data_IF_437031266470
#
_entry.id   IF_437031266470
#
_cell.length_a   1.000
_cell.length_b   1.000
_cell.length_c   1.000
_cell.angle_alpha   90.00
_cell.angle_beta   90.00
_cell.angle_gamma   90.00
#
_symmetry.space_group_name_H-M   'P 1'
#
loop_
_entity.id
_entity.type
_entity.pdbx_description
1 polymer ?
#
# COMPACT_ATOMS: atom_id res chain seq x y z
N UNK A 1 -83.27 6.62 -33.51
CA UNK A 1 -83.57 7.88 -34.02
C UNK A 1 -81.89 8.43 -33.94
N UNK A 2 -81.23 8.84 -35.03
CA UNK A 2 -80.58 10.15 -35.34
C UNK A 2 -79.60 10.53 -34.04
N UNK A 3 -78.23 10.87 -34.06
CA UNK A 3 -77.20 11.17 -35.16
C UNK A 3 -76.03 11.41 -35.64
N UNK A 4 -75.43 10.70 -36.57
CA UNK A 4 -73.67 11.00 -36.72
C UNK A 4 -73.33 12.16 -37.00
N UNK A 5 -72.57 12.54 -36.74
CA UNK A 5 -71.21 13.60 -36.49
C UNK A 5 -70.28 13.42 -36.65
N UNK A 6 -69.64 13.30 -38.17
CA UNK A 6 -68.43 13.39 -38.43
C UNK A 6 -67.18 14.25 -37.92
N UNK A 7 -66.03 13.83 -37.73
CA UNK A 7 -65.09 14.35 -37.25
C UNK A 7 -64.18 14.34 -38.34
N UNK A 8 -63.86 15.18 -38.60
CA UNK A 8 -62.54 15.09 -40.01
C UNK A 8 -61.28 15.12 -38.43
N UNK A 9 -60.30 14.24 -39.34
CA UNK A 9 -59.15 14.13 -39.26
C UNK A 9 -58.13 15.09 -39.86
N UNK A 10 -57.46 15.87 -38.96
CA UNK A 10 -55.91 16.57 -39.34
C UNK A 10 -55.10 16.23 -39.30
N UNK A 11 -54.43 15.74 -40.33
CA UNK A 11 -52.96 14.97 -40.17
C UNK A 11 -52.37 15.93 -40.18
N UNK A 12 -51.49 16.12 -38.97
CA UNK A 12 -50.28 16.92 -38.38
C UNK A 12 -49.31 16.01 -39.09
N UNK A 13 -48.25 16.71 -40.14
CA UNK A 13 -47.02 16.25 -40.13
C UNK A 13 -46.15 16.60 -39.39
N UNK A 14 -45.57 15.76 -38.25
CA UNK A 14 -44.40 16.79 -37.44
C UNK A 14 -43.39 15.91 -38.50
N UNK A 15 -42.72 16.97 -38.72
CA UNK A 15 -41.18 16.77 -39.04
C UNK A 15 -40.39 16.75 -38.41
N UNK A 16 -40.17 14.86 -37.89
CA UNK A 16 -38.60 14.98 -36.28
C UNK A 16 -37.11 15.13 -36.93
N UNK A 17 -36.77 16.49 -36.57
CA UNK A 17 -35.47 16.47 -37.00
C UNK A 17 -34.58 15.79 -35.94
N UNK A 18 -33.95 14.81 -36.43
CA UNK A 18 -33.10 13.82 -35.44
C UNK A 18 -31.59 14.63 -35.50
N UNK A 19 -32.02 15.13 -34.07
CA UNK A 19 -30.42 15.51 -33.52
C UNK A 19 -29.47 14.09 -33.37
N UNK A 20 -28.33 14.52 -34.33
CA UNK A 20 -27.52 13.50 -34.02
C UNK A 20 -26.68 14.27 -32.96
N UNK A 21 -26.67 13.37 -31.94
CA UNK A 21 -25.35 13.75 -30.68
C UNK A 21 -24.16 13.34 -30.71
N UNK A 22 -23.05 13.73 -31.85
CA UNK A 22 -22.07 13.12 -31.96
C UNK A 22 -21.50 13.21 -30.48
N UNK A 23 -21.53 12.23 -29.54
CA UNK A 23 -20.70 11.34 -28.31
C UNK A 23 -19.34 11.72 -28.87
N UNK A 24 -18.34 12.66 -28.63
CA UNK A 24 -16.71 13.07 -28.60
C UNK A 24 -16.40 11.77 -27.72
N UNK A 25 -16.00 10.67 -27.85
CA UNK A 25 -15.22 10.38 -26.95
C UNK A 25 -14.19 10.57 -26.76
N UNK A 26 -14.01 11.24 -25.76
CA UNK A 26 -12.41 11.77 -25.60
C UNK A 26 -12.02 10.17 -24.61
N UNK A 27 -11.40 9.80 -25.39
CA UNK A 27 -10.03 8.84 -25.61
C UNK A 27 -9.33 9.33 -24.49
N UNK A 28 -9.16 9.35 -23.01
CA UNK A 28 -8.51 9.57 -21.55
C UNK A 28 -6.99 8.60 -22.28
N UNK A 29 -5.99 9.54 -23.10
CA UNK A 29 -5.03 8.85 -23.37
C UNK A 29 -3.88 8.17 -21.51
N UNK A 30 -4.05 7.03 -21.98
CA UNK A 30 -2.82 6.25 -20.50
C UNK A 30 -2.11 7.40 -20.47
N UNK A 31 -1.24 7.86 -19.78
CA UNK A 31 -0.02 8.31 -19.03
C UNK A 31 0.60 7.84 -19.68
N UNK A 32 1.88 8.47 -20.95
CA UNK A 32 3.10 7.83 -21.03
C UNK A 32 3.78 7.04 -20.32
N UNK A 33 4.19 5.82 -19.99
CA UNK A 33 5.01 5.51 -18.90
C UNK A 33 6.31 6.59 -19.10
N UNK A 34 6.51 6.46 -17.73
CA UNK A 34 7.59 7.87 -17.06
C UNK A 34 8.91 6.62 -17.17
N UNK A 35 10.00 7.15 -17.93
CA UNK A 35 11.68 6.69 -18.31
C UNK A 35 12.70 6.79 -17.20
N UNK A 36 11.61 7.27 -15.97
CA UNK A 36 12.29 6.99 -14.65
C UNK A 36 12.43 6.18 -13.78
N UNK A 37 14.39 6.18 -13.18
CA UNK A 37 14.35 4.86 -12.16
C UNK A 37 13.36 5.08 -10.98
N UNK A 38 12.96 4.09 -10.38
CA UNK A 38 12.24 3.81 -9.15
C UNK A 38 13.64 3.73 -7.64
N UNK A 39 13.20 4.63 -7.33
CA UNK A 39 14.46 4.78 -6.16
C UNK A 39 13.53 3.94 -4.37
N UNK A 40 14.39 2.89 -3.56
CA UNK A 40 13.79 2.74 -2.68
C UNK A 40 14.69 2.89 -1.67
N UNK A 41 14.53 3.42 -0.32
CA UNK A 41 14.95 3.46 0.54
C UNK A 41 14.52 2.78 1.71
N UNK A 42 15.27 2.11 2.56
CA UNK A 42 15.06 1.30 3.35
C UNK A 42 15.43 1.96 5.06
N UNK A 43 13.86 2.02 5.66
CA UNK A 43 13.55 3.23 6.90
C UNK A 43 13.89 2.37 8.26
N UNK A 44 13.91 0.76 7.63
CA UNK A 44 13.88 0.07 9.19
C UNK A 44 12.81 -0.55 9.31
N UNK A 45 12.63 -1.48 9.83
CA UNK A 45 11.20 -2.53 10.51
C UNK A 45 10.93 -2.97 8.48
N UNK A 46 9.71 -2.76 8.59
CA UNK A 46 9.07 -2.68 7.87
C UNK A 46 8.69 -1.31 6.86
N UNK A 47 9.17 -0.40 7.00
CA UNK A 47 9.14 0.67 6.16
C UNK A 47 9.87 1.53 5.36
N UNK A 48 9.46 2.14 4.32
CA UNK A 48 10.31 2.35 3.20
C UNK A 48 9.87 3.93 2.59
N UNK A 49 10.57 4.83 2.04
CA UNK A 49 10.29 5.79 0.89
C UNK A 49 10.61 5.25 -0.23
N UNK A 50 9.74 5.44 -1.19
CA UNK A 50 9.54 4.95 -2.88
C UNK A 50 9.94 5.91 -3.76
N UNK A 51 10.85 6.36 -4.60
CA UNK A 51 10.57 7.74 -5.08
C UNK A 51 10.23 6.74 -6.92
N UNK A 52 9.37 7.19 -7.04
CA UNK A 52 8.39 6.57 -7.99
C UNK A 52 9.53 7.21 -9.78
N UNK A 53 9.16 6.72 -10.68
CA UNK A 53 9.47 7.21 -11.74
C UNK A 53 9.38 8.51 -12.49
N UNK A 54 7.74 8.93 -11.71
CA UNK A 54 7.58 10.41 -11.72
C UNK A 54 7.79 11.48 -10.84
N UNK A 55 8.86 10.82 -9.89
CA UNK A 55 9.15 11.73 -8.87
C UNK A 55 8.74 11.66 -7.90
N UNK A 56 7.31 11.05 -7.73
CA UNK A 56 6.51 11.05 -6.23
C UNK A 56 7.16 10.25 -5.11
N UNK A 57 6.75 10.99 -4.07
CA UNK A 57 7.78 10.45 -2.95
C UNK A 57 6.82 9.47 -2.22
N UNK A 58 6.63 7.76 -2.27
CA UNK A 58 5.85 7.23 -1.37
C UNK A 58 6.21 6.59 -0.25
N UNK A 59 5.51 6.96 1.50
CA UNK A 59 6.35 6.26 1.98
C UNK A 59 5.03 5.63 2.47
N UNK A 60 5.76 4.23 3.54
CA UNK A 60 4.81 3.32 3.92
C UNK A 60 5.09 2.41 5.37
N UNK A 61 4.70 2.66 5.98
CA UNK A 61 5.20 1.93 7.30
C UNK A 61 5.69 2.51 8.01
N UNK A 62 5.96 4.12 8.53
CA UNK A 62 7.13 4.61 9.42
C UNK A 62 6.79 4.52 10.34
N UNK A 63 7.89 3.37 10.92
CA UNK A 63 8.23 3.66 12.10
C UNK A 63 9.69 3.95 12.27
N UNK A 64 9.86 5.32 12.26
CA UNK A 64 11.19 6.15 12.32
C UNK A 64 11.97 6.25 13.66
N UNK A 65 10.96 7.29 14.19
CA UNK A 65 11.20 8.13 15.71
C UNK A 65 11.42 6.98 16.95
N UNK A 66 10.26 5.94 16.79
CA UNK A 66 10.47 4.90 17.76
C UNK A 66 11.24 3.41 16.91
N UNK A 67 11.11 3.46 15.70
CA UNK A 67 12.42 2.50 15.13
C UNK A 67 13.93 1.98 15.80
N UNK A 68 13.88 1.17 16.46
CA UNK A 68 15.55 0.97 16.86
C UNK A 68 16.67 1.25 15.51
N UNK A 69 16.55 0.40 14.54
CA UNK A 69 17.45 0.56 13.41
C UNK A 69 16.77 2.07 12.79
N UNK A 70 16.21 2.83 12.58
CA UNK A 70 16.20 3.71 11.70
C UNK A 70 17.11 4.59 11.70
N UNK A 71 17.23 5.02 10.30
CA UNK A 71 18.35 5.94 10.29
C UNK A 71 18.32 7.13 10.99
N UNK A 72 19.54 7.22 12.02
CA UNK A 72 19.45 8.88 12.86
C UNK A 72 19.32 10.22 12.08
N UNK A 73 19.29 10.57 10.83
CA UNK A 73 19.24 11.54 10.36
C UNK A 73 17.33 11.93 10.24
N UNK A 74 16.96 11.07 10.35
CA UNK A 74 15.20 10.79 9.76
C UNK A 74 14.55 10.86 10.79
N UNK A 75 15.43 10.13 11.80
CA UNK A 75 15.12 9.97 13.58
C UNK A 75 15.15 11.44 14.30
N UNK A 76 15.93 11.90 13.89
CA UNK A 76 16.06 13.37 14.27
C UNK A 76 15.21 14.44 13.72
N UNK A 77 14.76 14.30 12.17
CA UNK A 77 13.82 15.19 11.67
C UNK A 77 12.70 14.84 10.69
N UNK A 78 12.10 14.05 11.00
CA UNK A 78 10.99 13.94 9.89
C UNK A 78 11.08 14.54 8.19
N UNK A 79 10.89 15.75 8.35
CA UNK A 79 10.86 16.47 7.25
C UNK A 79 12.28 15.92 6.36
N UNK A 80 13.34 15.65 7.45
CA UNK A 80 14.20 14.69 5.89
C UNK A 80 14.01 14.24 5.02
N UNK A 81 13.02 13.37 5.18
CA UNK A 81 12.15 12.76 4.22
C UNK A 81 11.97 13.31 2.66
N UNK A 82 11.62 14.59 2.86
CA UNK A 82 11.22 15.19 1.89
C UNK A 82 9.76 15.31 1.89
N UNK A 83 9.47 16.03 0.72
CA UNK A 83 7.56 16.04 0.84
C UNK A 83 7.05 14.52 0.36
N UNK A 84 6.34 14.59 1.24
CA UNK A 84 5.51 13.22 0.95
C UNK A 84 4.50 13.22 0.72
N UNK A 85 4.25 12.52 -0.88
CA UNK A 85 3.36 12.86 -1.79
C UNK A 85 1.82 11.15 -1.29
N UNK A 86 2.27 10.45 -0.74
CA UNK A 86 1.16 9.30 -0.80
C UNK A 86 1.87 8.55 1.01
N UNK A 87 1.29 8.47 1.98
CA UNK A 87 1.16 7.84 2.90
C UNK A 87 0.67 6.50 2.92
N UNK A 88 1.00 5.49 3.21
CA UNK A 88 0.23 4.29 3.01
C UNK A 88 0.88 3.06 4.80
N UNK A 89 -0.47 2.64 5.19
CA UNK A 89 -0.13 1.66 6.26
C UNK A 89 -0.91 0.93 6.57
N UNK A 90 0.25 -0.33 6.37
CA UNK A 90 -0.54 -2.06 6.37
C UNK A 90 -1.52 -2.17 7.60
N UNK A 91 -1.14 -1.82 8.64
CA UNK A 91 -2.41 -2.31 9.77
C UNK A 91 -1.50 -1.06 11.31
N UNK A 92 -2.45 -1.43 12.32
CA UNK A 92 -2.13 -0.29 13.71
C UNK A 92 -1.05 -1.05 14.34
N UNK A 93 -0.07 -2.29 14.22
CA UNK A 93 0.97 -2.01 15.19
C UNK A 93 1.91 -1.07 15.54
N UNK A 94 2.29 -0.66 16.47
CA UNK A 94 2.84 0.79 16.58
C UNK A 94 4.24 0.84 15.64
N UNK A 95 4.80 -0.30 15.32
CA UNK A 95 5.78 -0.59 14.57
C UNK A 95 5.85 -0.37 12.84
N UNK A 96 4.44 -0.10 12.42
CA UNK A 96 3.96 0.20 11.30
C UNK A 96 3.21 1.18 11.15
N UNK A 97 2.34 2.04 12.24
CA UNK A 97 1.32 2.77 11.79
C UNK A 97 2.57 4.01 12.56
N UNK A 98 3.71 3.70 13.71
CA UNK A 98 4.75 4.51 13.81
C UNK A 98 4.24 6.57 13.76
N UNK A 99 4.92 6.96 12.74
CA UNK A 99 4.98 8.30 12.58
C UNK A 99 4.13 8.66 11.50
N UNK A 100 3.41 7.59 10.81
CA UNK A 100 2.28 7.97 9.82
C UNK A 100 1.28 9.10 10.23
N UNK A 101 0.92 9.25 11.79
CA UNK A 101 0.16 10.52 11.63
C UNK A 101 0.95 11.83 11.68
N UNK A 102 2.06 11.43 12.24
CA UNK A 102 2.73 12.83 12.35
C UNK A 102 3.47 13.47 10.84
N UNK A 103 3.63 12.22 9.85
CA UNK A 103 3.76 12.91 8.03
C UNK A 103 2.73 13.31 7.57
N UNK A 104 1.59 12.76 7.69
CA UNK A 104 0.90 13.00 7.42
C UNK A 104 0.34 14.64 7.74
N UNK A 105 -0.01 14.72 9.13
CA UNK A 105 0.05 16.25 9.37
C UNK A 105 0.96 17.29 8.72
N UNK A 106 2.17 17.03 9.61
CA UNK A 106 3.58 17.58 8.80
C UNK A 106 3.70 17.91 7.55
N UNK A 107 3.18 17.30 6.23
CA UNK A 107 3.41 17.46 4.35
C UNK A 107 1.43 17.55 4.40
N UNK A 108 0.33 17.44 4.90
CA UNK A 108 -0.68 17.79 5.02
C UNK A 108 -1.10 16.39 3.57
N UNK A 109 -0.60 15.44 3.71
CA UNK A 109 -0.44 14.07 2.86
C UNK A 109 -1.54 13.01 3.47
N UNK A 110 -2.47 12.63 2.57
CA UNK A 110 -3.68 11.51 2.80
C UNK A 110 -2.97 10.33 3.03
N UNK A 111 -3.05 9.92 4.16
CA UNK A 111 -2.97 8.31 4.84
C UNK A 111 -4.04 7.80 4.43
N UNK A 112 -3.19 6.52 3.31
CA UNK A 112 -4.50 5.70 2.91
C UNK A 112 -4.05 4.18 3.95
N UNK A 113 -5.20 3.52 4.26
CA UNK A 113 -5.06 2.17 4.81
C UNK A 113 -6.21 1.39 4.94
N UNK A 114 -6.33 0.02 5.66
CA UNK A 114 -7.64 -0.52 5.79
C UNK A 114 -8.82 -0.06 6.59
N UNK A 115 -9.76 0.25 5.79
CA UNK A 115 -11.04 0.82 6.83
C UNK A 115 -11.28 0.94 8.49
N UNK A 116 -10.83 -0.65 8.84
CA UNK A 116 -11.15 -0.99 9.65
C UNK A 116 -10.09 -0.12 11.18
N UNK A 117 -8.71 0.05 10.13
CA UNK A 117 -7.70 0.81 11.27
C UNK A 117 -8.05 2.30 10.82
N UNK A 118 -8.54 2.83 9.86
CA UNK A 118 -8.66 3.93 9.76
C UNK A 118 -9.57 4.90 10.68
N UNK A 119 -10.92 4.07 10.81
CA UNK A 119 -11.85 4.19 11.47
C UNK A 119 -11.37 5.11 12.77
N UNK A 120 -10.41 3.98 13.76
CA UNK A 120 -10.11 4.49 15.48
C UNK A 120 -9.51 5.52 15.15
N UNK A 121 -8.68 5.98 14.11
CA UNK A 121 -7.45 6.83 13.99
C UNK A 121 -8.30 8.36 14.24
N UNK A 122 -9.62 8.20 13.41
CA UNK A 122 -9.94 9.64 13.06
C UNK A 122 -11.10 9.11 14.73
N UNK A 123 -12.10 8.73 14.82
CA UNK A 123 -13.27 8.64 16.47
C UNK A 123 -11.91 9.28 17.34
N UNK A 124 -10.98 8.43 17.70
CA UNK A 124 -10.01 8.89 18.57
C UNK A 124 -9.57 10.24 18.58
N UNK A 125 -9.50 10.72 17.34
CA UNK A 125 -9.06 11.98 17.27
C UNK A 125 -7.18 12.07 16.51
N UNK A 126 -6.75 10.82 16.51
CA UNK A 126 -5.36 10.61 16.40
C UNK A 126 -5.23 11.35 14.68
N UNK A 127 -6.22 10.76 13.74
CA UNK A 127 -5.78 11.98 12.75
C UNK A 127 -7.09 12.61 11.91
N UNK A 128 -7.45 13.94 11.50
CA UNK A 128 -8.62 14.14 11.07
C UNK A 128 -8.76 13.43 9.72
N UNK A 129 -10.07 13.39 9.51
CA UNK A 129 -10.71 12.62 8.39
C UNK A 129 -10.63 13.29 7.16
N UNK A 130 -9.55 14.34 7.01
CA UNK A 130 -10.05 14.89 5.42
C UNK A 130 -8.28 14.19 5.24
N UNK A 131 -7.50 13.96 6.03
CA UNK A 131 -6.19 12.96 5.90
C UNK A 131 -6.11 11.69 5.96
N UNK A 132 -7.27 11.35 5.80
CA UNK A 132 -7.59 9.87 5.69
C UNK A 132 -8.42 9.29 4.37
N UNK A 133 -7.81 8.01 4.26
CA UNK A 133 -8.54 7.28 2.55
C UNK A 133 -8.58 6.15 2.96
N UNK A 134 -9.67 5.45 2.88
CA UNK A 134 -9.46 3.82 3.56
C UNK A 134 -10.53 3.14 2.04
N UNK A 135 -9.77 1.66 2.45
CA UNK A 135 -10.07 1.03 1.73
C UNK A 135 -9.42 -0.39 2.13
N UNK A 136 -9.91 -1.63 1.42
CA UNK A 136 -9.87 -2.97 2.08
C UNK A 136 -9.24 -3.68 1.05
N UNK A 137 -8.93 -5.02 1.36
CA UNK A 137 -8.61 -6.09 0.32
C UNK A 137 -9.10 -6.22 -0.90
N UNK A 138 -8.39 -6.80 -1.99
CA UNK A 138 -8.91 -6.34 -3.26
C UNK A 138 -9.56 -5.09 -3.58
N UNK A 139 -9.47 -4.26 -2.97
CA UNK A 139 -9.81 -3.21 -2.98
C UNK A 139 -8.62 -2.17 -3.49
N UNK A 140 -8.88 -1.16 -4.97
CA UNK A 140 -7.53 -0.22 -5.48
C UNK A 140 -8.36 0.82 -5.58
N UNK A 141 -7.38 1.80 -5.24
CA UNK A 141 -7.24 3.19 -5.62
C UNK A 141 -5.82 3.72 -6.09
N UNK A 142 -6.24 4.57 -6.91
CA UNK A 142 -5.40 5.94 -8.06
C UNK A 142 -5.17 6.80 -6.92
N UNK A 143 -4.15 7.12 -6.06
CA UNK A 143 -4.02 7.94 -4.92
C UNK A 143 -3.21 9.29 -6.11
N UNK A 144 -2.23 9.05 -6.58
CA UNK A 144 -1.55 9.93 -7.48
C UNK A 144 -1.71 9.57 -9.19
N UNK A 145 -1.20 10.60 -10.16
CA UNK A 145 -0.89 9.77 -11.43
C UNK A 145 -0.25 9.07 -12.10
N UNK A 146 -0.66 7.73 -12.33
CA UNK A 146 -0.06 6.85 -12.45
C UNK A 146 0.08 6.01 -11.75
N UNK A 147 -0.16 5.86 -10.47
CA UNK A 147 0.20 5.15 -9.84
C UNK A 147 -1.11 4.91 -9.23
N UNK A 148 -1.09 3.40 -8.91
CA UNK A 148 -2.43 2.29 -8.41
C UNK A 148 -1.90 1.98 -7.28
N UNK A 149 -2.80 1.49 -5.94
CA UNK A 149 -1.93 0.62 -5.07
C UNK A 149 -3.80 -0.19 -4.70
N UNK A 150 -3.60 -1.33 -4.80
CA UNK A 150 -4.14 -2.81 -4.54
C UNK A 150 -3.77 -3.10 -3.37
N UNK A 151 -5.32 -3.57 -2.10
CA UNK A 151 -4.53 -4.21 -0.63
C UNK A 151 -5.01 -5.22 -1.08
N UNK A 152 -4.28 -6.72 -0.49
CA UNK A 152 -3.90 -7.78 -0.96
C UNK A 152 -4.17 -7.90 0.86
N UNK A 153 -4.23 -9.45 0.85
CA UNK A 153 -4.47 -10.59 1.94
C UNK A 153 -3.13 -10.33 2.65
N UNK A 154 -3.00 -10.72 3.48
CA UNK A 154 -2.17 -10.10 5.17
C UNK A 154 -2.84 -11.51 6.00
N UNK A 155 -1.61 -12.34 6.64
CA UNK A 155 -2.22 -13.14 7.52
C UNK A 155 -1.41 -12.59 8.96
N UNK A 156 -2.35 -11.76 9.30
CA UNK A 156 -1.37 -10.90 10.79
C UNK A 156 -2.60 -9.93 11.09
N UNK A 157 -2.75 -9.98 12.75
CA UNK A 157 -3.59 -9.27 13.15
C UNK A 157 -3.47 -7.76 13.08
N UNK A 158 -4.18 -7.14 13.51
CA UNK A 158 -4.01 -5.51 13.96
C UNK A 158 -4.45 -4.58 14.81
N UNK A 159 -4.18 -3.95 15.89
CA UNK A 159 -4.22 -3.49 17.07
C UNK A 159 -3.83 -1.81 17.09
N UNK A 160 -4.40 -1.27 17.42
CA UNK A 160 -4.18 -0.06 17.61
C UNK A 160 -3.89 0.28 18.93
N UNK A 161 -2.72 0.95 19.60
CA UNK A 161 -2.37 1.00 20.70
C UNK A 161 -1.98 2.48 20.92
N UNK A 162 -3.04 3.25 21.90
CA UNK A 162 -3.26 4.77 21.82
C UNK A 162 -2.94 5.25 23.39
N UNK A 163 -2.45 6.34 23.15
CA UNK A 163 -2.08 6.83 24.86
C UNK A 163 -3.41 7.77 24.58
N UNK A 164 -4.53 7.82 25.61
CA UNK A 164 -5.52 8.62 25.62
C UNK A 164 -4.95 10.15 26.65
N UNK A 165 -5.19 11.00 25.78
CA UNK A 165 -4.85 12.05 26.51
C UNK A 165 -5.45 12.38 27.66
N UNK A 166 -7.30 12.30 27.70
CA UNK A 166 -7.64 12.28 28.92
C UNK A 166 -7.32 11.90 29.92
N UNK A 167 -7.07 10.66 29.82
CA UNK A 167 -6.57 9.72 31.13
C UNK A 167 -5.31 9.43 31.05
N UNK A 168 -4.30 9.78 30.03
CA UNK A 168 -3.21 9.76 30.28
C UNK A 168 -2.61 8.28 30.16
N UNK A 169 -4.00 7.25 30.35
CA UNK A 169 -3.73 5.64 30.39
C UNK A 169 -3.63 5.28 28.99
N UNK A 170 -2.39 3.94 28.40
CA UNK A 170 -2.65 3.15 27.04
C UNK A 170 -3.80 2.47 26.99
N UNK A 171 -4.25 2.62 25.97
CA UNK A 171 -5.57 1.82 25.41
C UNK A 171 -5.44 1.16 24.15
N UNK A 172 -6.05 -0.09 24.17
CA UNK A 172 -5.73 -0.86 22.90
C UNK A 172 -7.02 -1.17 22.35
N UNK A 173 -7.16 -0.59 21.08
CA UNK A 173 -8.36 -0.92 20.20
C UNK A 173 -8.05 -1.53 19.06
N UNK A 174 -9.08 -2.64 18.79
CA UNK A 174 -9.50 -3.74 17.73
C UNK A 174 -9.14 -2.32 16.55
N UNK A 175 -8.21 -2.82 14.99
CA UNK A 175 -8.10 -2.18 14.25
C UNK A 175 -7.99 -2.85 12.66
N UNK A 176 -9.01 -3.64 12.86
CA UNK A 176 -9.18 -5.07 11.72
C UNK A 176 -8.33 -5.68 11.30
N UNK A 177 -8.05 -6.17 10.16
CA UNK A 177 -6.71 -6.89 9.19
C UNK A 177 -5.36 -6.17 9.38
N UNK A 178 -4.89 -6.64 9.32
CA UNK A 178 -3.50 -6.21 8.07
C UNK A 178 -3.72 -6.67 6.76
N UNK A 179 -2.75 -5.61 5.94
CA UNK A 179 -2.73 -6.38 4.66
C UNK A 179 -1.72 -5.72 4.04
N UNK A 180 -1.12 -6.46 2.73
CA UNK A 180 -0.24 -6.11 2.06
C UNK A 180 -0.91 -4.94 1.06
N UNK A 181 0.19 -4.53 0.17
CA UNK A 181 -0.12 -3.90 -1.04
C UNK A 181 1.04 -4.05 -2.11
N UNK A 182 0.16 -4.24 -3.46
CA UNK A 182 0.42 -4.36 -4.45
C UNK A 182 0.58 -2.53 -5.06
N UNK A 183 1.65 -2.25 -5.02
CA UNK A 183 1.49 -0.82 -5.52
C UNK A 183 2.51 -0.87 -7.23
N UNK A 184 1.77 -0.24 -8.15
CA UNK A 184 1.91 -0.23 -9.08
C UNK A 184 2.22 1.33 -9.72
N UNK A 185 3.90 1.34 -10.14
CA UNK A 185 4.14 2.28 -10.47
C UNK A 185 3.83 2.84 -12.03
N UNK A 186 3.97 4.43 -12.33
CA UNK A 186 3.69 4.92 -13.82
C UNK A 186 4.41 4.49 -14.92
N UNK A 187 5.71 3.32 -14.82
CA UNK A 187 6.67 2.36 -15.63
C UNK A 187 6.07 1.12 -15.75
N UNK A 188 4.45 0.62 -15.04
CA UNK A 188 3.99 -0.54 -14.94
C UNK A 188 4.97 -1.45 -14.30
N UNK A 189 5.95 -0.81 -12.92
CA UNK A 189 7.05 -1.54 -12.33
C UNK A 189 5.75 -1.78 -10.75
N UNK A 190 6.44 -2.62 -10.30
CA UNK A 190 4.97 -3.56 -9.68
C UNK A 190 6.28 -3.98 -8.41
N UNK A 191 5.66 -3.39 -7.03
CA UNK A 191 6.09 -3.90 -5.86
C UNK A 191 4.74 -4.38 -5.38
N UNK A 192 5.26 -5.91 -4.31
CA UNK A 192 4.46 -6.25 -3.47
C UNK A 192 5.05 -5.86 -2.08
N UNK A 193 4.61 -5.11 -1.74
CA UNK A 193 4.92 -4.75 0.10
C UNK A 193 4.05 -5.77 0.95
N UNK A 194 4.33 -6.74 1.63
CA UNK A 194 3.71 -7.90 2.57
C UNK A 194 3.15 -7.24 3.54
N UNK A 195 3.47 -6.19 4.27
CA UNK A 195 3.32 -6.11 5.36
C UNK A 195 4.03 -6.88 6.57
N UNK A 196 2.93 -7.23 7.47
CA UNK A 196 3.22 -8.07 8.49
C UNK A 196 2.63 -9.14 8.10
N UNK A 197 2.74 -10.25 8.01
CA UNK A 197 2.15 -11.40 6.89
C UNK A 197 2.76 -13.10 7.76
N UNK A 198 1.93 -14.03 8.23
CA UNK A 198 2.44 -15.44 8.37
C UNK A 198 2.41 -16.14 7.03
N UNK A 199 2.49 -17.28 6.84
CA UNK A 199 2.63 -18.19 5.53
C UNK A 199 1.13 -18.64 4.78
N UNK A 200 0.75 -18.23 3.85
CA UNK A 200 -1.00 -18.61 3.28
C UNK A 200 -0.94 -18.55 2.15
N UNK A 201 -2.08 -19.40 1.98
CA UNK A 201 -2.05 -20.25 0.42
C UNK A 201 -2.36 -19.06 -0.92
N UNK A 202 -3.11 -18.04 -0.37
CA UNK A 202 -3.31 -17.35 -1.88
C UNK A 202 -2.37 -16.30 -1.80
N UNK A 203 -1.18 -16.61 -2.08
CA UNK A 203 0.26 -15.50 -1.87
C UNK A 203 0.41 -16.42 -3.72
N UNK A 204 -0.02 -17.27 -3.90
CA UNK A 204 -0.36 -17.94 -4.97
C UNK A 204 -1.13 -17.04 -6.22
N UNK A 205 -2.39 -16.82 -5.77
CA UNK A 205 -3.51 -16.18 -6.42
C UNK A 205 -3.24 -14.85 -6.50
N UNK A 206 -2.54 -13.88 -5.46
CA UNK A 206 -1.91 -12.66 -5.56
C UNK A 206 -0.38 -12.71 -6.27
N UNK A 207 0.22 -13.79 -6.57
CA UNK A 207 0.99 -13.59 -7.93
C UNK A 207 0.44 -13.48 -8.66
N UNK A 208 -0.12 -14.71 -9.05
CA UNK A 208 -0.50 -14.68 -10.68
C UNK A 208 -1.63 -13.68 -10.95
N UNK A 209 -2.04 -13.24 -10.04
CA UNK A 209 -3.10 -11.86 -10.51
C UNK A 209 -2.16 -10.40 -10.58
N UNK A 210 -1.50 -10.53 -10.07
CA UNK A 210 -0.67 -9.21 -10.04
C UNK A 210 0.79 -8.48 -10.34
N UNK A 211 1.52 -9.96 -10.37
CA UNK A 211 3.04 -10.18 -11.49
C UNK A 211 4.02 -9.84 -10.74
N UNK A 212 3.98 -8.99 -9.09
CA UNK A 212 5.07 -8.75 -8.67
C UNK A 212 6.59 -8.48 -9.21
N UNK A 213 7.24 -7.23 -9.40
CA UNK A 213 8.80 -7.56 -9.98
C UNK A 213 9.37 -7.19 -8.82
N UNK A 214 9.27 -6.64 -7.80
CA UNK A 214 9.47 -6.88 -6.28
C UNK A 214 8.66 -7.08 -5.54
N UNK A 215 9.61 -8.02 -4.19
CA UNK A 215 8.53 -8.20 -2.94
C UNK A 215 9.40 -7.69 -2.37
N UNK A 216 8.92 -6.88 -1.08
CA UNK A 216 9.52 -6.67 0.01
C UNK A 216 8.79 -7.56 1.16
N UNK A 217 9.39 -8.84 1.88
CA UNK A 217 9.37 -10.08 2.58
C UNK A 217 9.26 -9.94 4.00
N UNK A 218 8.90 -9.92 4.77
CA UNK A 218 9.07 -10.02 6.31
C UNK A 218 9.50 -11.58 6.56
N UNK A 219 10.50 -11.73 6.99
CA UNK A 219 11.77 -12.70 7.35
C UNK A 219 11.65 -12.76 9.23
N UNK A 220 11.52 -12.21 9.86
CA UNK A 220 11.54 -12.00 11.70
C UNK A 220 11.60 -13.40 11.92
N UNK A 221 10.40 -13.85 11.63
CA UNK A 221 9.65 -15.13 12.41
C UNK A 221 9.23 -14.53 13.68
N UNK A 222 8.49 -15.03 14.48
CA UNK A 222 7.78 -15.29 15.45
C UNK A 222 6.24 -14.47 15.10
N UNK A 223 6.49 -13.48 14.71
CA UNK A 223 4.84 -12.84 14.64
C UNK A 223 5.10 -12.57 13.09
N UNK A 224 6.17 -13.27 12.56
CA UNK A 224 5.60 -13.13 10.66
C UNK A 224 6.01 -14.81 10.33
N UNK A 225 6.22 -14.55 8.81
CA UNK A 225 7.21 -15.98 8.41
C UNK A 225 8.40 -15.87 9.35
N UNK A 226 9.04 -16.70 9.55
CA UNK A 226 10.20 -17.26 9.81
C UNK A 226 11.05 -17.58 7.90
N UNK A 227 12.63 -17.32 8.07
CA UNK A 227 13.37 -17.40 6.86
C UNK A 227 13.66 -18.76 6.27
N UNK A 228 12.71 -19.84 6.46
CA UNK A 228 12.44 -20.82 6.18
C UNK A 228 10.76 -20.31 5.13
N UNK A 229 9.81 -20.32 5.91
CA UNK A 229 8.81 -20.40 5.00
C UNK A 229 8.67 -18.90 4.27
N UNK A 230 9.26 -18.04 4.75
CA UNK A 230 9.56 -17.07 3.67
C UNK A 230 10.39 -17.34 2.25
N UNK A 231 11.26 -18.44 2.19
CA UNK A 231 11.78 -18.87 1.50
C UNK A 231 11.13 -19.45 0.66
N UNK A 232 10.36 -20.53 1.33
CA UNK A 232 9.68 -21.55 0.72
C UNK A 232 8.33 -20.61 -0.20
N UNK A 233 7.88 -19.65 0.23
CA UNK A 233 7.16 -18.59 -0.63
C UNK A 233 7.75 -18.47 -1.74
N UNK A 234 9.26 -17.43 -1.59
CA UNK A 234 9.81 -16.92 -2.77
C UNK A 234 9.97 -18.03 -3.97
N UNK A 235 10.76 -19.16 -3.40
CA UNK A 235 10.76 -20.00 -4.44
C UNK A 235 10.25 -20.97 -4.98
N UNK A 236 8.57 -21.26 -4.92
CA UNK A 236 7.78 -22.36 -4.65
C UNK A 236 6.57 -21.65 -5.52
N UNK A 237 6.11 -20.59 -4.96
CA UNK A 237 4.56 -19.83 -4.57
C UNK A 237 5.35 -18.37 -5.51
N UNK A 238 5.73 -17.22 -5.32
CA UNK A 238 5.15 -16.23 -5.51
C UNK A 238 6.52 -16.22 -6.88
N UNK A 239 7.72 -16.75 -6.83
CA UNK A 239 8.53 -16.67 -7.80
C UNK A 239 8.80 -15.22 -8.46
N UNK A 240 9.25 -14.02 -7.81
CA UNK A 240 9.24 -12.79 -7.78
C UNK A 240 11.06 -12.54 -8.77
N UNK A 241 11.05 -11.20 -9.70
CA UNK A 241 12.26 -11.33 -10.09
C UNK A 241 13.08 -10.66 -8.99
N UNK A 242 12.93 -10.22 -8.30
CA UNK A 242 13.83 -9.46 -6.70
C UNK A 242 12.99 -9.67 -5.78
N UNK A 243 14.04 -9.93 -4.37
CA UNK A 243 13.13 -9.96 -3.23
C UNK A 243 13.92 -9.21 -2.02
N UNK A 244 13.25 -8.51 -1.01
CA UNK A 244 14.00 -7.93 -0.68
C UNK A 244 13.39 -8.41 1.11
N UNK A 245 14.64 -9.21 1.89
CA UNK A 245 14.24 -8.90 3.37
C UNK A 245 13.87 -7.98 4.17
N UNK A 246 12.88 -8.07 5.10
CA UNK A 246 12.50 -7.14 5.74
C UNK A 246 11.93 -7.56 7.07
N UNK A 247 11.83 -6.87 8.24
CA UNK A 247 11.31 -6.89 9.56
C UNK A 247 11.47 -8.03 9.91
N UNK A 248 13.31 -7.78 10.37
CA UNK A 248 14.07 -8.54 10.83
C UNK A 248 15.34 -7.68 11.93
N UNK A 249 15.97 -8.81 12.89
CA UNK A 249 17.03 -8.29 13.32
C UNK A 249 16.92 -6.79 14.19
N UNK A 250 15.05 -6.10 14.24
CA UNK A 250 14.79 -4.93 15.13
C UNK A 250 13.96 -5.44 16.33
N UNK A 251 13.76 -6.60 16.76
CA UNK A 251 12.85 -7.03 18.10
C UNK A 251 13.62 -8.32 18.45
N UNK A 252 13.85 -8.67 19.89
CA UNK A 252 13.88 -9.57 20.45
C UNK A 252 13.79 -11.42 20.30
N UNK A 253 12.31 -11.10 19.71
CA UNK A 253 11.58 -12.15 19.68
C UNK A 253 11.41 -12.75 17.85
N UNK A 254 11.66 -11.36 17.49
CA UNK A 254 11.57 -11.62 15.43
C UNK A 254 13.39 -12.37 15.64
N UNK A 255 13.97 -13.69 15.74
CA UNK A 255 15.03 -14.05 15.47
C UNK A 255 15.69 -14.26 14.13
N UNK A 256 14.80 -14.45 13.19
CA UNK A 256 15.50 -14.85 11.60
C UNK A 256 16.31 -13.89 11.20
N UNK A 257 17.15 -14.88 10.66
CA UNK A 257 18.39 -13.75 10.18
C UNK A 257 18.49 -13.43 8.35
N UNK A 258 19.05 -12.58 8.35
CA UNK A 258 19.59 -12.42 6.39
C UNK A 258 20.01 -13.80 6.00
N UNK A 259 21.22 -14.10 6.69
CA UNK A 259 22.03 -15.28 6.68
C UNK A 259 21.01 -16.78 5.91
N UNK A 260 19.99 -16.86 7.01
CA UNK A 260 19.08 -17.84 7.39
C UNK A 260 18.39 -17.99 5.80
N UNK A 261 17.86 -16.78 5.69
CA UNK A 261 16.79 -16.72 4.27
C UNK A 261 17.96 -16.90 2.83
N UNK A 262 19.02 -16.66 3.49
CA UNK A 262 19.92 -16.81 2.02
C UNK A 262 20.38 -18.14 1.51
N UNK A 263 20.33 -18.60 2.90
CA UNK A 263 20.91 -20.32 2.74
C UNK A 263 19.63 -20.71 2.34
N UNK A 264 18.69 -20.54 2.63
CA UNK A 264 16.83 -21.41 2.35
C UNK A 264 16.92 -20.84 0.99
N UNK A 265 17.63 -19.71 0.30
CA UNK A 265 17.33 -19.42 -1.27
C UNK A 265 18.22 -19.72 -2.12
N UNK A 266 19.30 -20.39 -1.25
CA UNK A 266 20.36 -20.88 -2.46
C UNK A 266 19.42 -21.88 -3.54
N UNK A 267 19.96 -22.11 -5.03
CA UNK A 267 20.19 -22.48 -6.06
C UNK A 267 18.49 -21.71 -6.64
N UNK A 268 17.51 -21.05 -6.16
CA UNK A 268 16.33 -20.39 -6.57
C UNK A 268 17.00 -19.32 -7.63
N UNK A 269 16.13 -18.87 -8.70
CA UNK A 269 16.15 -18.33 -9.36
C UNK A 269 16.11 -16.65 -9.24
N UNK A 270 15.30 -16.80 -8.20
CA UNK A 270 15.13 -15.39 -7.09
C UNK A 270 15.99 -14.15 -7.07
N UNK A 271 16.10 -13.33 -7.15
CA UNK A 271 17.49 -12.53 -6.91
C UNK A 271 17.13 -12.03 -5.18
N UNK A 272 17.97 -12.28 -4.14
CA UNK A 272 17.74 -12.14 -3.39
C UNK A 272 18.36 -10.52 -2.95
N UNK A 273 18.34 -9.07 -2.61
CA UNK A 273 18.22 -7.63 -3.11
C UNK A 273 18.60 -7.64 -1.43
N UNK A 274 19.51 -7.72 -0.46
CA UNK A 274 19.79 -6.93 0.92
C UNK A 274 20.04 -5.72 1.00
N UNK A 275 19.01 -5.47 2.04
CA UNK A 275 19.24 -3.81 2.39
C UNK A 275 20.35 -3.47 3.66
N UNK A 276 21.05 -2.71 4.20
CA UNK A 276 20.87 -2.19 5.18
C UNK A 276 20.26 -0.73 5.75
N UNK A 277 19.92 -0.08 6.57
CA UNK A 277 18.94 0.98 7.40
C UNK A 277 19.56 2.15 6.53
N UNK A 278 18.79 2.76 5.46
CA UNK A 278 19.48 4.02 5.53
C UNK A 278 20.06 3.88 3.83
N UNK A 279 20.20 2.52 3.04
CA UNK A 279 20.77 2.28 2.21
C UNK A 279 19.45 2.92 1.11
N UNK A 280 19.81 3.28 -0.23
CA UNK A 280 18.59 3.70 -1.55
C UNK A 280 18.88 3.04 -2.49
N UNK A 281 18.62 1.89 -3.08
CA UNK A 281 18.46 1.15 -4.28
C UNK A 281 17.81 1.69 -5.42
N UNK A 282 18.26 1.89 -6.56
CA UNK A 282 17.73 2.23 -8.16
C UNK A 282 17.45 0.98 -8.97
N UNK A 283 15.88 0.50 -9.27
CA UNK A 283 15.38 -0.24 -10.03
C UNK A 283 14.88 0.02 -11.14
#
# INVERSE_FOLDING_TARGET
MKWLQSVRLKTCILAGLAAVSMHHSFAQQSPKAADGTTEILWLGQAGFRIKSPGGQNIVIDPWITGGPKAPPAFKADLSALGKVDLLLVTHAHVDHIGDAPALAKLHKTVLYGPADMITPLVTLGVMPAELTHRFNKSGSVKPLPGIKVTAVQAEHSSLLVWKNPATEKMESHPAGEAVGYIIELENGFKIWHMGDTGLFGDMKFITERYKPDLVLMPIGGNFTMDPEDAAFAARNWIKPKMVIPIHYNSNPLAKGTLEEFQNAMKGSKVKVVPMTEGQTLAF
#
